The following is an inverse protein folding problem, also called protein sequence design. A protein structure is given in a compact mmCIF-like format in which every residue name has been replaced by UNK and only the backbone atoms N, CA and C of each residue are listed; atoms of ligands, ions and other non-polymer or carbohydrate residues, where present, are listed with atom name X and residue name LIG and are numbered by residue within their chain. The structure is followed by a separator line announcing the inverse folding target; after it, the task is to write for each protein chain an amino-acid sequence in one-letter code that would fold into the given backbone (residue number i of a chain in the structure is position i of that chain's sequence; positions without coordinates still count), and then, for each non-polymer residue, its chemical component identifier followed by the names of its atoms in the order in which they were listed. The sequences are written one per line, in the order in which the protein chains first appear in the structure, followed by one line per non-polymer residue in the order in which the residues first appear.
data_IF_301276970797
#
_entry.id   IF_301276970797
#
_cell.length_a   1.000
_cell.length_b   1.000
_cell.length_c   1.000
_cell.angle_alpha   90.00
_cell.angle_beta   90.00
_cell.angle_gamma   90.00
#
_symmetry.space_group_name_H-M   'P 1'
#
loop_
_entity.id
_entity.type
_entity.pdbx_description
1 polymer ?
#
# COMPACT_ATOMS: atom_id res chain seq x y z
N UNK A 1 -3.25 -5.49 -22.88
CA UNK A 1 -3.15 -4.50 -22.04
C UNK A 1 -3.02 -5.17 -20.30
N UNK A 2 -2.14 -5.04 -19.64
CA UNK A 2 -1.55 -5.12 -17.84
C UNK A 2 -2.07 -4.10 -17.85
N UNK A 3 -3.07 -4.57 -16.77
CA UNK A 3 -3.60 -3.37 -15.74
C UNK A 3 -2.55 -3.89 -14.25
N UNK A 4 -2.08 -2.60 -13.28
CA UNK A 4 -1.80 -2.68 -12.02
C UNK A 4 -2.78 -2.53 -10.80
N UNK A 5 -3.01 -3.16 -10.01
CA UNK A 5 -4.08 -2.80 -8.66
C UNK A 5 -2.98 -2.54 -7.71
N UNK A 6 -2.99 -1.59 -7.09
CA UNK A 6 -2.90 -1.35 -6.00
C UNK A 6 -4.09 -1.14 -4.84
N UNK A 7 -3.63 -2.20 -3.61
CA UNK A 7 -4.49 -1.86 -2.44
C UNK A 7 -3.88 -2.04 -1.11
N UNK A 8 -4.51 -1.66 -0.31
CA UNK A 8 -4.04 -2.12 1.39
C UNK A 8 -4.94 -2.99 1.88
N UNK A 9 -4.24 -4.03 2.68
CA UNK A 9 -5.41 -4.73 3.76
C UNK A 9 -5.32 -4.16 5.10
N UNK A 10 -6.38 -4.40 6.16
CA UNK A 10 -6.85 -4.09 7.21
C UNK A 10 -6.29 -5.80 7.50
N UNK A 11 -5.46 -5.93 8.83
CA UNK A 11 -5.24 -7.16 8.95
C UNK A 11 -6.15 -7.79 9.86
N UNK A 12 -6.33 -6.63 11.07
CA UNK A 12 -7.61 -6.85 12.04
C UNK A 12 -9.00 -7.75 11.01
N UNK A 13 -9.52 -6.88 10.59
CA UNK A 13 -10.76 -7.70 9.78
C UNK A 13 -10.97 -7.66 8.25
N UNK A 14 -10.12 -8.14 7.74
CA UNK A 14 -9.81 -8.44 6.40
C UNK A 14 -9.75 -7.40 5.53
N UNK A 15 -10.41 -6.62 5.57
CA UNK A 15 -11.08 -5.11 4.74
C UNK A 15 -9.90 -4.78 3.80
N UNK A 16 -10.36 -5.14 2.40
CA UNK A 16 -9.31 -4.48 1.28
C UNK A 16 -9.81 -3.33 0.91
N UNK A 17 -9.29 -2.40 0.91
CA UNK A 17 -9.20 -1.32 0.23
C UNK A 17 -8.53 -0.89 -0.90
N UNK A 18 -9.19 -1.18 -2.13
CA UNK A 18 -8.23 -0.60 -3.43
C UNK A 18 -8.43 0.67 -3.76
N UNK A 19 -6.45 1.01 -3.98
CA UNK A 19 -5.88 2.41 -3.46
C UNK A 19 -6.18 2.81 -4.95
N UNK A 20 -5.48 2.17 -6.31
CA UNK A 20 -5.71 2.19 -7.53
C UNK A 20 -5.75 1.26 -8.50
N UNK A 21 -6.23 1.79 -9.91
CA UNK A 21 -5.38 0.64 -11.04
C UNK A 21 -4.73 1.47 -12.04
N UNK A 22 -3.95 1.01 -12.53
CA UNK A 22 -3.31 1.81 -13.59
C UNK A 22 -2.57 1.25 -14.71
N UNK A 23 -2.35 0.95 -15.61
CA UNK A 23 -2.00 0.28 -17.12
C UNK A 23 -0.08 0.99 -16.68
N UNK A 24 -0.05 1.51 -16.39
CA UNK A 24 1.56 2.04 -15.80
C UNK A 24 1.73 2.66 -14.94
N UNK A 25 1.94 2.08 -13.41
CA UNK A 25 2.07 2.86 -12.41
C UNK A 25 3.12 4.00 -11.92
N UNK A 26 3.39 5.27 -12.19
CA UNK A 26 4.32 5.76 -12.09
C UNK A 26 4.97 6.17 -10.77
N UNK A 27 5.72 7.00 -11.13
CA UNK A 27 6.21 8.00 -9.27
C UNK A 27 5.02 8.85 -9.19
N UNK A 28 4.56 9.53 -10.28
CA UNK A 28 3.87 10.92 -9.76
C UNK A 28 2.55 10.42 -9.64
N UNK A 29 1.58 8.61 -10.02
CA UNK A 29 1.00 8.00 -9.80
C UNK A 29 0.83 7.70 -8.62
N UNK A 30 1.74 7.06 -7.92
CA UNK A 30 2.08 6.39 -6.74
C UNK A 30 2.08 7.30 -5.92
N UNK A 31 2.66 8.81 -5.57
CA UNK A 31 2.36 9.79 -5.15
C UNK A 31 1.09 10.60 -5.19
N UNK A 32 0.42 10.20 -5.67
CA UNK A 32 -1.14 10.49 -5.37
C UNK A 32 -2.08 9.75 -5.07
N UNK A 33 -1.54 8.27 -5.39
CA UNK A 33 -2.50 7.54 -4.63
C UNK A 33 -1.72 7.26 -2.66
N UNK A 34 -0.77 8.28 -2.62
CA UNK A 34 -0.39 8.20 -1.07
C UNK A 34 -1.06 8.96 -0.76
N UNK A 35 -0.77 10.02 -1.40
CA UNK A 35 -1.68 11.05 -0.36
C UNK A 35 -2.96 11.00 -0.39
N UNK A 36 -4.43 10.24 -1.55
CA UNK A 36 -5.57 9.54 -1.51
C UNK A 36 -5.73 8.46 0.25
N UNK A 37 -4.80 7.74 0.04
CA UNK A 37 -4.53 7.04 1.05
C UNK A 37 -4.37 7.54 2.52
N UNK A 38 -3.86 8.69 2.62
CA UNK A 38 -3.47 9.62 3.88
C UNK A 38 -4.78 10.62 4.23
N UNK A 39 -5.68 10.45 3.09
CA UNK A 39 -6.86 11.94 3.61
C UNK A 39 -7.28 11.74 4.74
N UNK A 40 -6.61 13.04 5.13
CA UNK A 40 -7.80 13.15 6.92
C UNK A 40 -9.08 12.55 7.46
N UNK A 41 -10.32 12.73 5.98
CA UNK A 41 -11.33 12.36 6.17
C UNK A 41 -11.87 11.05 5.74
N UNK A 42 -11.38 10.47 4.34
CA UNK A 42 -11.84 9.47 3.95
C UNK A 42 -10.56 7.93 3.53
N UNK A 43 -9.24 8.82 3.57
CA UNK A 43 -8.13 7.55 3.71
C UNK A 43 -7.86 6.91 4.38
N UNK A 44 -8.14 5.39 3.99
CA UNK A 44 -7.80 4.27 4.07
C UNK A 44 -6.99 3.72 5.24
N UNK A 45 -5.56 4.80 5.41
CA UNK A 45 -4.99 5.19 6.52
C UNK A 45 -5.08 5.56 7.78
N UNK A 46 -6.37 6.14 7.31
CA UNK A 46 -6.64 7.61 8.66
C UNK A 46 -6.58 6.63 9.87
N UNK A 47 -6.55 6.97 10.99
CA UNK A 47 -6.09 6.82 11.98
C UNK A 47 -5.26 5.11 12.64
N UNK A 48 -4.34 4.34 11.00
CA UNK A 48 -4.02 3.69 11.45
C UNK A 48 -2.28 3.88 11.66
N UNK A 49 -1.97 3.05 12.97
CA UNK A 49 -0.54 3.37 13.12
C UNK A 49 0.48 3.02 12.39
N UNK A 50 -0.12 2.02 11.67
CA UNK A 50 1.55 1.16 11.16
C UNK A 50 0.95 0.61 9.44
N UNK A 51 1.97 0.85 8.11
CA UNK A 51 1.56 0.41 7.34
C UNK A 51 2.63 -0.88 6.91
N UNK A 52 2.96 -1.85 6.47
CA UNK A 52 3.66 -2.90 6.03
C UNK A 52 3.92 -2.63 4.83
N UNK A 53 4.84 -3.02 4.32
CA UNK A 53 5.21 -2.35 2.90
C UNK A 53 6.46 -3.54 2.50
N UNK A 54 6.32 -4.00 1.25
CA UNK A 54 7.51 -5.06 0.80
C UNK A 54 8.79 -4.00 0.88
N UNK A 55 9.30 -4.47 -0.25
CA UNK A 55 10.54 -4.10 -1.16
C UNK A 55 10.67 -3.24 -2.31
N UNK A 56 9.64 -3.40 -2.91
CA UNK A 56 9.03 -2.99 -4.41
C UNK A 56 9.65 -1.85 -4.49
N UNK A 57 10.50 -1.07 -5.53
CA UNK A 57 10.79 -0.07 -5.86
C UNK A 57 10.22 1.16 -6.18
N UNK A 58 8.74 0.67 -6.32
CA UNK A 58 7.66 1.70 -6.89
C UNK A 58 7.19 1.92 -5.37
N UNK A 59 7.75 1.85 -4.62
CA UNK A 59 7.04 2.41 -3.02
C UNK A 59 8.56 3.19 -2.64
N UNK A 60 8.69 4.24 -3.37
CA UNK A 60 9.42 5.29 -3.14
C UNK A 60 9.89 5.81 -1.52
N UNK A 61 11.24 6.42 -1.62
CA UNK A 61 11.35 7.68 -0.59
C UNK A 61 10.33 8.23 -0.24
N UNK A 62 9.79 9.18 -1.10
CA UNK A 62 9.00 10.29 -1.29
C UNK A 62 7.26 10.16 -0.88
N UNK A 63 6.80 8.54 -1.49
CA UNK A 63 5.81 7.40 -1.05
C UNK A 63 5.52 7.23 0.40
N UNK A 64 6.91 6.81 0.85
CA UNK A 64 7.01 6.32 2.45
C UNK A 64 6.59 7.84 3.29
N UNK A 65 7.68 8.78 3.18
CA UNK A 65 7.54 10.33 3.79
C UNK A 65 6.01 10.44 3.40
N UNK A 66 5.39 10.64 2.61
CA UNK A 66 3.98 10.86 2.27
C UNK A 66 3.19 10.12 3.81
N UNK A 67 3.15 8.72 3.67
CA UNK A 67 2.50 8.12 4.52
C UNK A 67 3.44 8.60 6.49
N UNK A 68 4.30 8.48 6.25
CA UNK A 68 4.96 8.93 7.57
C UNK A 68 4.33 10.29 8.22
N UNK A 69 4.28 10.82 7.01
CA UNK A 69 3.93 12.70 7.85
C UNK A 69 2.31 12.65 8.30
N UNK A 70 1.62 11.50 7.67
CA UNK A 70 0.08 11.22 7.96
C UNK A 70 0.38 10.85 9.66
N UNK A 71 1.16 10.40 10.15
CA UNK A 71 1.32 9.85 11.57
C UNK A 71 1.76 8.30 11.22
N UNK A 72 1.45 7.40 10.49
CA UNK A 72 1.37 5.93 9.99
C UNK A 72 2.79 5.60 10.10
N UNK A 73 3.57 4.88 10.83
CA UNK A 73 4.77 4.19 10.67
C UNK A 73 4.66 3.78 9.54
N UNK A 74 5.59 3.34 8.46
CA UNK A 74 6.14 2.91 7.40
C UNK A 74 7.42 1.69 7.73
N UNK A 75 6.46 0.43 7.72
CA UNK A 75 7.51 -1.01 8.17
C UNK A 75 7.77 -1.32 7.15
N UNK A 76 8.67 -1.40 6.70
CA UNK A 76 9.77 -2.53 5.27
C UNK A 76 9.82 -3.84 5.87
N UNK A 77 9.80 -4.63 4.66
CA UNK A 77 9.87 -6.29 5.09
C UNK A 77 11.30 -6.35 4.95
N UNK A 78 11.76 -7.52 5.53
CA UNK A 78 13.32 -8.01 4.98
C UNK A 78 13.15 -8.37 3.73
N UNK A 79 13.93 -8.28 3.44
CA UNK A 79 14.36 -8.62 1.89
C UNK A 79 14.24 -10.33 1.90
N UNK A 80 13.41 -10.85 1.08
CA UNK A 80 12.84 -12.15 0.61
C UNK A 80 12.45 -12.81 1.61
N UNK A 81 11.11 -12.33 2.37
CA UNK A 81 10.42 -12.38 3.48
C UNK A 81 9.24 -12.51 2.73
N UNK A 82 8.41 -13.38 1.58
CA UNK A 82 7.22 -13.66 1.31
C UNK A 82 5.84 -13.97 2.21
N UNK A 83 6.69 -14.64 3.21
CA UNK A 83 5.91 -15.14 4.40
C UNK A 83 5.30 -14.29 5.40
N UNK A 84 5.92 -12.86 5.74
CA UNK A 84 5.74 -11.88 6.47
C UNK A 84 4.92 -11.00 5.66
N UNK A 85 4.45 -11.11 3.86
CA UNK A 85 3.23 -10.21 3.22
C UNK A 85 2.00 -11.28 2.88
N UNK A 86 2.20 -12.56 3.93
CA UNK A 86 1.11 -13.98 3.41
C UNK A 86 -0.41 -13.51 3.03
N UNK A 87 -1.04 -12.25 3.95
CA UNK A 87 -1.87 -12.08 3.44
C UNK A 87 -2.47 -11.29 2.58
N UNK A 88 -1.55 -10.23 2.09
CA UNK A 88 -1.62 -9.71 0.56
C UNK A 88 -1.69 -10.49 -0.59
N UNK A 89 -0.39 -11.60 -0.40
CA UNK A 89 0.10 -12.25 -1.30
C UNK A 89 -1.25 -13.55 -1.48
N UNK A 90 -2.04 -13.94 -0.50
CA UNK A 90 -3.15 -14.68 -0.04
C UNK A 90 -4.16 -13.82 -1.19
N UNK A 91 -4.81 -12.75 -0.87
CA UNK A 91 -5.80 -11.71 -1.38
C UNK A 91 -5.49 -11.58 -2.64
N UNK A 92 -3.93 -11.58 -3.13
CA UNK A 92 -3.76 -11.48 -4.79
C UNK A 92 -4.21 -12.86 -5.45
N UNK A 93 -3.82 -13.87 -4.72
CA UNK A 93 -3.94 -14.99 -5.26
C UNK A 93 -5.96 -15.57 -5.32
N UNK A 94 -6.63 -14.46 -4.43
CA UNK A 94 -7.95 -14.87 -4.52
C UNK A 94 -8.35 -13.98 -5.91
N UNK A 95 -7.84 -13.68 -6.69
CA UNK A 95 -8.73 -12.20 -7.30
C UNK A 95 -7.88 -12.43 -8.44
N UNK A 96 -6.70 -13.28 -9.01
CA UNK A 96 -6.34 -13.72 -10.16
C UNK A 96 -7.56 -14.98 -10.93
#
# INVERSE_FOLDING_TARGET
MTHYLLFVINLADRLVHIAGIATNPTETWMLQVGRNLTDAIDGALSAKRYLILDRDTKYSAAFRKIISESGTAVIRLPPRSPNLNAYAERFVRSIK
#
